data_IF_317414118498
#
_entry.id   IF_317414118498
#
_cell.length_a   1.000
_cell.length_b   1.000
_cell.length_c   1.000
_cell.angle_alpha   90.00
_cell.angle_beta   90.00
_cell.angle_gamma   90.00
#
_symmetry.space_group_name_H-M   'P 1'
#
loop_
_entity.id
_entity.type
_entity.pdbx_description
1 polymer ?
#
# COMPACT_ATOMS: atom_id res chain seq x y z
N UNK A 1 21.05 5.48 -19.15
CA UNK A 1 20.42 5.21 -20.37
C UNK A 1 19.76 3.47 -19.95
N UNK A 2 18.43 3.54 -20.28
CA UNK A 2 17.54 2.07 -20.15
C UNK A 2 17.37 1.03 -21.46
N UNK A 3 18.27 0.06 -21.28
CA UNK A 3 18.29 -1.12 -21.81
C UNK A 3 16.88 -1.10 -22.20
N UNK A 4 16.85 -2.17 -23.49
CA UNK A 4 15.40 -2.21 -23.97
C UNK A 4 15.42 -3.88 -23.38
N UNK A 5 16.07 -4.25 -22.78
CA UNK A 5 15.64 -5.56 -21.80
C UNK A 5 15.25 -5.33 -20.33
N UNK A 6 15.51 -3.84 -19.80
CA UNK A 6 15.55 -3.48 -18.47
C UNK A 6 13.58 -3.69 -18.27
N UNK A 7 13.65 -4.35 -17.19
CA UNK A 7 12.36 -4.58 -15.98
C UNK A 7 11.82 -3.18 -16.15
N UNK A 8 10.51 -2.37 -16.47
CA UNK A 8 10.48 -1.35 -16.05
C UNK A 8 9.24 -1.23 -14.45
N UNK A 9 9.60 -1.13 -13.73
CA UNK A 9 9.07 -1.23 -12.24
C UNK A 9 8.48 0.47 -11.90
N UNK A 10 7.30 0.77 -11.26
CA UNK A 10 6.95 1.57 -10.53
C UNK A 10 6.68 1.05 -8.51
N UNK A 11 7.28 1.84 -8.00
CA UNK A 11 6.81 1.56 -6.30
C UNK A 11 7.29 2.62 -5.51
N UNK A 12 6.56 3.16 -4.02
CA UNK A 12 6.88 4.14 -3.87
C UNK A 12 8.36 4.71 -3.22
N UNK A 13 8.68 5.97 -2.84
CA UNK A 13 9.71 6.58 -2.30
C UNK A 13 9.61 6.04 -0.53
N UNK A 14 8.78 4.99 -0.08
CA UNK A 14 8.98 4.68 1.15
C UNK A 14 9.69 3.81 1.72
N UNK A 15 10.16 4.15 2.56
CA UNK A 15 11.53 3.19 3.44
C UNK A 15 10.71 2.09 3.43
N UNK A 16 9.89 1.17 3.93
CA UNK A 16 9.39 -0.35 3.05
C UNK A 16 9.55 -0.41 1.95
N UNK A 17 9.25 -0.18 0.87
CA UNK A 17 9.42 -0.11 -0.55
C UNK A 17 11.10 -0.56 -0.96
N UNK A 18 11.76 0.78 -0.79
CA UNK A 18 13.01 0.84 -1.07
C UNK A 18 13.68 0.13 -0.38
N UNK A 19 13.38 -0.51 0.80
CA UNK A 19 13.88 -1.87 1.91
C UNK A 19 13.54 -2.93 0.86
N UNK A 20 12.27 -3.35 0.53
CA UNK A 20 12.05 -4.73 -0.16
C UNK A 20 12.76 -4.99 -1.53
N UNK A 21 13.08 -3.38 -2.46
CA UNK A 21 13.62 -3.40 -3.62
C UNK A 21 15.05 -3.29 -3.51
N UNK A 22 15.33 -2.91 -2.55
CA UNK A 22 17.17 -2.26 -2.76
C UNK A 22 17.89 -3.62 -3.22
N UNK A 23 18.08 -4.64 -2.69
CA UNK A 23 19.09 -5.73 -3.49
C UNK A 23 18.89 -6.00 -4.93
N UNK A 24 17.54 -5.43 -5.45
CA UNK A 24 17.31 -5.79 -6.88
C UNK A 24 17.60 -4.41 -7.89
N UNK A 25 17.03 -3.68 -7.27
CA UNK A 25 17.28 -2.14 -7.70
C UNK A 25 18.80 -1.71 -8.15
N UNK A 26 19.61 -2.41 -7.66
CA UNK A 26 20.89 -2.15 -7.69
C UNK A 26 22.07 -3.43 -8.08
N UNK A 27 21.20 -4.52 -8.33
CA UNK A 27 21.47 -5.36 -9.22
C UNK A 27 22.29 -6.86 -8.62
N UNK A 28 22.04 -6.77 -7.03
CA UNK A 28 22.54 -7.54 -6.44
C UNK A 28 22.39 -8.94 -5.94
N UNK A 29 20.83 -8.76 -6.55
CA UNK A 29 20.12 -10.36 -6.67
C UNK A 29 20.40 -11.03 -7.59
N UNK A 30 21.36 -12.18 -7.52
CA UNK A 30 21.91 -13.12 -9.09
C UNK A 30 20.79 -13.77 -9.99
N UNK A 31 20.92 -13.10 -11.18
CA UNK A 31 20.25 -13.65 -12.17
C UNK A 31 19.00 -13.18 -12.25
N UNK A 32 18.50 -12.22 -11.73
CA UNK A 32 17.73 -11.06 -11.57
C UNK A 32 17.39 -10.27 -12.83
N UNK A 33 16.78 -10.13 -13.41
CA UNK A 33 17.04 -9.14 -14.72
C UNK A 33 17.08 -7.59 -13.90
N UNK A 34 17.97 -6.49 -14.64
CA UNK A 34 17.88 -4.99 -14.24
C UNK A 34 16.56 -4.01 -14.46
N UNK A 35 16.31 -3.63 -13.53
CA UNK A 35 15.23 -2.93 -13.20
C UNK A 35 15.65 -1.02 -13.79
N UNK A 36 14.24 -0.63 -14.14
CA UNK A 36 14.04 0.53 -14.63
C UNK A 36 13.23 0.72 -13.84
N UNK A 37 13.67 1.81 -12.45
CA UNK A 37 12.82 1.87 -11.25
C UNK A 37 12.84 3.65 -11.56
N UNK A 38 11.07 3.72 -11.53
CA UNK A 38 10.12 4.59 -11.12
C UNK A 38 9.59 5.10 -10.08
N UNK A 39 10.22 6.60 -9.07
CA UNK A 39 9.53 6.10 -7.84
C UNK A 39 7.77 7.39 -8.14
N UNK A 40 7.39 6.56 -7.66
CA UNK A 40 5.59 7.34 -7.95
C UNK A 40 4.42 6.88 -6.44
N UNK A 41 4.02 8.00 -6.42
CA UNK A 41 2.79 7.51 -5.25
C UNK A 41 1.82 6.59 -5.30
N UNK A 42 1.42 5.72 -4.62
CA UNK A 42 0.54 5.28 -5.04
C UNK A 42 -0.75 4.99 -5.67
N UNK A 43 -1.49 6.57 -5.42
CA UNK A 43 -2.26 6.81 -6.11
C UNK A 43 -2.09 7.04 -7.83
N UNK A 44 -0.35 7.09 -8.39
CA UNK A 44 -0.41 7.55 -9.64
C UNK A 44 -0.42 6.04 -9.99
N UNK A 45 0.36 4.94 -9.44
CA UNK A 45 0.25 3.66 -10.13
C UNK A 45 -1.11 2.96 -10.05
N UNK A 46 -1.64 3.50 -9.03
CA UNK A 46 -3.05 2.64 -9.23
C UNK A 46 -3.95 3.17 -11.00
N UNK A 47 -3.80 4.52 -10.74
CA UNK A 47 -4.21 5.26 -12.45
C UNK A 47 -3.67 4.39 -12.69
N UNK A 48 -2.56 4.05 -13.81
CA UNK A 48 -1.43 4.05 -14.57
C UNK A 48 -1.87 2.33 -14.54
N UNK A 49 -2.10 1.75 -13.40
CA UNK A 49 -2.22 0.33 -13.61
C UNK A 49 -4.02 0.22 -14.49
N UNK A 50 -4.87 1.05 -13.81
CA UNK A 50 -6.15 1.26 -14.53
C UNK A 50 -6.40 1.33 -15.97
N UNK A 51 -5.30 2.42 -16.10
CA UNK A 51 -5.52 2.47 -17.63
C UNK A 51 -4.71 1.55 -18.31
N UNK A 52 -3.89 0.42 -18.03
CA UNK A 52 -3.29 -0.92 -18.55
C UNK A 52 -2.37 -0.04 -19.67
N UNK A 53 -1.79 1.08 -18.73
CA UNK A 53 -0.34 1.91 -19.37
C UNK A 53 0.76 0.92 -19.81
N UNK A 54 1.58 1.27 -21.06
CA UNK A 54 2.71 0.21 -21.97
C UNK A 54 3.77 0.70 -20.87
N UNK A 55 3.57 1.73 -20.18
CA UNK A 55 5.08 1.84 -19.54
C UNK A 55 5.55 1.21 -18.43
N UNK A 56 4.72 0.34 -17.92
CA UNK A 56 5.30 -0.07 -16.59
C UNK A 56 4.86 -1.36 -17.03
N UNK A 57 6.27 -2.74 -16.66
CA UNK A 57 6.18 -3.92 -16.87
C UNK A 57 5.43 -4.77 -15.28
N UNK A 58 6.13 -3.94 -14.29
CA UNK A 58 5.64 -4.20 -12.61
C UNK A 58 5.00 -3.36 -11.86
N UNK A 59 4.11 -2.80 -11.33
CA UNK A 59 4.16 -1.86 -10.26
C UNK A 59 3.31 -2.54 -8.99
N UNK A 60 3.83 -1.68 -8.03
CA UNK A 60 3.25 -1.42 -6.76
C UNK A 60 1.75 -0.71 -6.74
N UNK A 61 0.67 -1.62 -6.20
CA UNK A 61 -0.49 -0.85 -6.24
C UNK A 61 -1.32 -1.09 -4.78
N UNK A 62 -2.47 -0.49 -4.35
CA UNK A 62 -3.15 -0.78 -3.66
C UNK A 62 -3.87 -2.28 -4.01
N UNK A 63 -4.40 -2.63 -3.07
CA UNK A 63 -5.03 -4.09 -2.93
C UNK A 63 -6.43 -3.67 -3.43
N UNK A 64 -6.45 -2.60 -3.47
CA UNK A 64 -8.32 -2.11 -3.64
C UNK A 64 -8.23 -1.89 -5.38
N UNK A 65 -7.28 -1.82 -5.98
CA UNK A 65 -7.42 -1.85 -7.33
C UNK A 65 -7.20 -3.15 -7.97
N UNK A 66 -7.24 -4.48 -7.29
CA UNK A 66 -6.88 -5.52 -7.82
C UNK A 66 -8.24 -5.86 -8.96
N UNK A 67 -9.48 -5.99 -8.25
CA UNK A 67 -10.40 -6.20 -8.80
C UNK A 67 -10.95 -5.76 -10.13
N UNK A 68 -10.22 -4.53 -10.67
CA UNK A 68 -9.97 -3.80 -12.04
C UNK A 68 -9.34 -4.48 -13.11
N UNK A 69 -8.00 -5.00 -12.61
CA UNK A 69 -6.45 -5.27 -12.98
C UNK A 69 -6.40 -6.49 -13.59
N UNK A 70 -6.84 -7.24 -12.53
CA UNK A 70 -5.93 -8.70 -12.64
C UNK A 70 -6.43 -9.82 -14.07
N UNK A 71 -7.41 -9.34 -14.66
CA UNK A 71 -7.07 -9.21 -16.01
C UNK A 71 -6.00 -9.44 -17.39
N UNK A 72 -5.05 -8.19 -17.07
CA UNK A 72 -4.32 -8.08 -17.37
C UNK A 72 -2.60 -8.12 -16.57
N UNK A 73 -2.83 -8.54 -15.55
CA UNK A 73 -1.79 -8.43 -14.01
C UNK A 73 -2.45 -9.54 -13.78
N UNK A 74 -0.75 -10.05 -13.34
CA UNK A 74 -0.93 -11.42 -12.02
C UNK A 74 -0.21 -10.45 -10.77
N UNK A 75 -1.55 -10.88 -9.43
CA UNK A 75 -0.42 -10.65 -8.37
C UNK A 75 0.96 -11.35 -8.22
N UNK A 76 1.86 -10.50 -7.81
CA UNK A 76 2.82 -11.25 -7.35
C UNK A 76 2.64 -12.04 -6.03
N UNK A 77 3.16 -12.86 -5.44
CA UNK A 77 2.54 -13.85 -4.32
C UNK A 77 3.68 -13.27 -2.78
N UNK A 78 4.27 -11.83 -3.24
CA UNK A 78 5.15 -11.18 -2.19
C UNK A 78 5.93 -10.02 -2.71
N UNK A 79 7.00 -9.48 -1.84
CA UNK A 79 7.16 -7.37 -2.23
C UNK A 79 6.06 -7.08 -1.27
N UNK A 80 4.69 -7.40 -1.25
CA UNK A 80 3.01 -6.52 -0.72
C UNK A 80 3.87 -5.92 0.52
N UNK A 81 2.54 -5.27 0.91
CA UNK A 81 2.73 -4.81 2.16
C UNK A 81 0.92 -5.26 2.56
N UNK A 82 1.16 -5.88 3.89
CA UNK A 82 0.05 -6.76 4.45
C UNK A 82 0.58 -7.19 5.76
N UNK A 83 -0.41 -6.58 7.27
CA UNK A 83 -0.23 -7.04 8.03
C UNK A 83 -1.32 -6.52 9.38
N UNK A 84 -0.71 -6.85 10.84
CA UNK A 84 -1.78 -6.35 11.34
C UNK A 84 -0.62 -5.03 12.27
N UNK A 85 -2.02 -3.75 12.53
CA UNK A 85 -1.62 -2.95 13.33
C UNK A 85 -0.92 -1.79 12.33
N UNK A 86 -0.97 -2.02 11.42
CA UNK A 86 -0.73 -1.13 10.04
C UNK A 86 -1.74 -1.09 9.35
N UNK A 87 -2.83 -0.51 9.73
CA UNK A 87 -3.97 0.09 9.40
C UNK A 87 -3.87 1.94 8.85
N UNK A 88 -5.03 2.69 8.12
CA UNK A 88 -4.83 3.86 8.43
C UNK A 88 -5.57 4.13 9.39
N UNK A 89 -5.14 5.92 9.77
CA UNK A 89 -5.30 6.19 10.59
C UNK A 89 -6.52 7.54 10.29
N UNK A 90 -7.73 7.76 11.15
CA UNK A 90 -8.83 8.61 11.18
C UNK A 90 -8.14 9.90 12.34
N UNK A 91 -7.32 11.15 11.69
CA UNK A 91 -6.70 11.86 13.00
C UNK A 91 -7.85 13.39 12.27
N UNK A 92 -7.86 13.62 13.94
CA UNK A 92 -9.20 15.06 14.04
C UNK A 92 -7.88 16.10 14.95
N UNK A 93 -8.43 16.96 14.50
CA UNK A 93 -7.76 18.42 15.69
C UNK A 93 -8.32 18.60 17.07
N UNK A 94 -9.25 17.96 17.31
CA UNK A 94 -9.81 17.56 18.66
C UNK A 94 -10.42 16.36 18.88
N UNK A 95 -10.04 15.68 20.20
CA UNK A 95 -10.60 14.19 20.48
C UNK A 95 -11.80 14.26 20.41
N UNK A 96 -12.58 12.82 20.07
CA UNK A 96 -13.46 12.50 19.93
C UNK A 96 -14.91 13.50 19.09
N UNK A 97 -14.49 13.88 17.95
CA UNK A 97 -15.11 14.20 17.06
C UNK A 97 -15.97 13.48 16.28
N UNK A 98 -17.60 13.95 16.52
CA UNK A 98 -18.28 12.98 15.53
C UNK A 98 -18.36 13.21 13.75
N UNK A 99 -18.07 12.88 13.30
CA UNK A 99 -17.74 12.74 11.75
C UNK A 99 -18.80 12.86 11.11
N UNK A 100 -19.94 12.58 11.51
CA UNK A 100 -21.50 13.18 10.45
C UNK A 100 -21.66 14.71 10.17
N UNK A 101 -21.54 14.10 8.96
CA UNK A 101 -21.71 15.35 7.76
C UNK A 101 -20.47 16.41 7.84
N UNK A 102 -19.38 15.87 8.52
CA UNK A 102 -18.05 16.58 8.10
C UNK A 102 -17.54 16.15 6.63
N UNK A 103 -16.46 17.29 6.90
CA UNK A 103 -15.15 17.13 5.87
C UNK A 103 -13.92 16.24 5.91
N UNK A 104 -13.93 15.90 5.40
CA UNK A 104 -12.37 14.63 5.44
C UNK A 104 -11.76 14.85 4.06
N UNK A 105 -10.72 14.72 4.55
CA UNK A 105 -9.43 14.55 3.60
C UNK A 105 -9.14 13.04 3.31
N UNK A 106 -8.76 12.90 1.97
CA UNK A 106 -8.34 11.36 1.73
C UNK A 106 -6.84 11.57 0.67
N UNK A 107 -6.14 10.70 0.77
CA UNK A 107 -4.93 10.75 -0.12
C UNK A 107 -5.21 10.30 -1.66
N UNK A 108 -6.12 9.50 -1.66
CA UNK A 108 -6.66 8.43 -2.72
C UNK A 108 -8.05 7.97 -2.87
N UNK A 109 -9.14 8.01 -3.74
CA UNK A 109 -10.61 7.00 -3.93
C UNK A 109 -10.16 5.84 -4.48
N UNK A 110 -8.99 5.62 -4.66
CA UNK A 110 -8.89 4.05 -5.15
C UNK A 110 -7.57 3.54 -3.93
N UNK A 111 -7.25 4.21 -2.96
CA UNK A 111 -6.71 3.39 -2.21
C UNK A 111 -7.47 2.34 -1.64
N UNK A 112 -6.46 1.42 -1.09
CA UNK A 112 -6.76 0.32 0.47
C UNK A 112 -7.37 0.66 1.48
N UNK A 113 -6.36 1.97 2.05
CA UNK A 113 -7.06 3.04 3.21
C UNK A 113 -8.13 3.61 2.73
N UNK A 114 -8.29 3.98 1.83
CA UNK A 114 -10.02 4.99 1.46
C UNK A 114 -10.89 3.97 1.57
N UNK A 115 -10.33 2.47 0.73
CA UNK A 115 -11.72 1.30 1.03
C UNK A 115 -11.71 0.85 2.16
N UNK A 116 -11.00 0.94 3.57
CA UNK A 116 -11.31 0.31 4.57
C UNK A 116 -11.65 1.37 5.24
N UNK A 117 -11.57 2.85 5.26
CA UNK A 117 -12.28 4.41 5.57
C UNK A 117 -14.02 3.90 5.43
N UNK A 118 -14.21 3.83 3.75
CA UNK A 118 -15.42 3.03 3.53
C UNK A 118 -16.40 2.36 4.13
N UNK A 119 -15.69 1.18 4.35
CA UNK A 119 -16.58 -0.29 5.41
C UNK A 119 -16.13 0.56 6.63
N UNK A 120 -15.55 1.30 7.52
CA UNK A 120 -15.78 1.60 8.62
C UNK A 120 -17.18 3.08 9.08
N UNK A 121 -16.84 3.51 7.64
CA UNK A 121 -17.69 4.68 7.86
C UNK A 121 -19.32 4.02 7.52
N UNK A 122 -19.37 2.96 6.50
CA UNK A 122 -20.56 2.34 6.58
C UNK A 122 -21.13 2.26 8.07
N UNK A 123 -20.15 1.36 8.94
CA UNK A 123 -20.66 0.62 9.84
C UNK A 123 -20.56 1.09 11.29
N UNK A 124 -19.30 2.52 11.65
CA UNK A 124 -19.20 3.30 12.53
C UNK A 124 -19.83 4.72 12.85
N UNK A 125 -20.41 5.24 11.50
CA UNK A 125 -20.84 6.88 10.98
C UNK A 125 -22.21 6.89 10.55
N UNK A 126 -23.15 7.08 10.99
CA UNK A 126 -24.96 6.95 10.72
C UNK A 126 -24.99 8.29 9.21
N UNK A 127 -25.25 7.53 8.59
CA UNK A 127 -25.30 8.94 7.80
C UNK A 127 -24.35 9.43 6.97
N UNK A 128 -23.45 8.82 7.48
CA UNK A 128 -21.71 9.27 6.97
C UNK A 128 -21.22 10.67 7.11
N UNK A 129 -20.49 10.56 6.35
CA UNK A 129 -19.37 11.83 6.39
C UNK A 129 -19.73 12.79 5.33
N UNK A 130 -19.85 14.06 5.14
CA UNK A 130 -20.70 15.28 4.48
C UNK A 130 -19.84 15.46 3.18
N UNK A 131 -18.44 15.68 3.10
CA UNK A 131 -17.58 15.60 2.12
C UNK A 131 -16.50 15.32 2.01
N UNK A 132 -15.72 14.51 0.40
CA UNK A 132 -14.61 13.67 0.95
C UNK A 132 -13.69 14.81 -0.13
N UNK A 133 -12.94 15.54 0.41
CA UNK A 133 -11.74 15.85 0.01
C UNK A 133 -10.21 14.85 -0.55
N UNK A 134 -9.75 15.00 -1.76
CA UNK A 134 -8.55 14.29 -2.44
C UNK A 134 -7.82 15.47 -2.67
N UNK A 135 -6.16 14.89 -1.59
CA UNK A 135 -5.32 15.30 -1.58
C UNK A 135 -4.02 14.99 -1.35
N UNK A 136 -3.02 15.54 -1.87
CA UNK A 136 -1.60 14.64 -1.25
C UNK A 136 -1.36 14.29 0.31
N UNK A 137 -0.84 13.38 0.79
CA UNK A 137 -0.84 12.55 1.58
C UNK A 137 0.02 13.32 2.66
N UNK A 138 0.63 14.05 2.49
CA UNK A 138 2.22 15.10 3.12
C UNK A 138 0.95 16.60 3.24
N UNK A 139 -0.02 16.70 2.40
CA UNK A 139 -1.08 17.88 2.89
C UNK A 139 -1.98 17.56 3.62
N UNK A 140 -2.49 16.63 4.24
CA UNK A 140 -3.28 15.71 4.60
C UNK A 140 -3.49 15.87 6.21
N UNK A 141 -2.07 15.97 7.22
CA UNK A 141 -2.10 16.60 7.99
C UNK A 141 -1.80 17.83 8.75
N UNK A 142 -1.12 18.43 7.69
CA UNK A 142 -1.40 20.17 7.90
C UNK A 142 -2.94 20.76 8.15
N UNK A 143 -3.64 20.40 6.51
CA UNK A 143 -4.64 20.75 6.29
C UNK A 143 -5.70 20.45 7.59
N UNK A 144 -5.70 19.14 8.23
CA UNK A 144 -6.62 19.06 10.06
C UNK A 144 -6.14 19.51 10.86
N UNK A 145 -4.78 20.42 10.93
CA UNK A 145 -3.88 21.12 11.68
C UNK A 145 -4.86 22.20 11.48
N UNK A 146 -4.69 22.99 10.29
CA UNK A 146 -4.95 24.47 10.33
C UNK A 146 -6.52 24.18 10.42
N UNK A 147 -7.05 23.49 10.21
CA UNK A 147 -8.93 23.51 10.02
C UNK A 147 -9.50 23.81 8.88
N UNK A 148 -8.84 23.20 7.99
CA UNK A 148 -9.21 23.38 6.55
C UNK A 148 -10.41 22.00 6.44
N UNK A 149 -10.08 21.02 6.88
CA UNK A 149 -11.04 20.18 7.16
C UNK A 149 -11.15 19.79 8.23
N UNK A 150 -12.11 18.96 8.79
CA UNK A 150 -12.48 18.44 10.14
C UNK A 150 -11.50 17.10 10.63
N UNK A 151 -11.47 16.11 9.63
CA UNK A 151 -10.59 14.77 9.46
C UNK A 151 -9.80 14.53 8.39
N UNK A 152 -8.68 13.77 8.73
CA UNK A 152 -7.87 13.66 7.75
C UNK A 152 -7.85 12.21 8.01
N UNK A 153 -7.55 11.14 6.29
CA UNK A 153 -7.54 9.71 6.51
C UNK A 153 -5.85 9.89 6.20
N UNK A 154 -5.25 9.54 7.05
CA UNK A 154 -3.11 9.40 6.84
C UNK A 154 -3.35 7.61 6.33
N UNK A 155 -2.09 8.02 6.02
CA UNK A 155 -1.15 6.53 5.58
C UNK A 155 0.14 6.81 5.99
N UNK A 156 1.33 5.74 5.91
CA UNK A 156 3.04 5.63 5.81
C UNK A 156 3.26 6.41 7.30
N UNK A 157 4.18 6.89 7.09
CA UNK A 157 4.58 7.61 8.24
C UNK A 157 4.04 8.37 9.44
N UNK A 158 2.79 8.86 8.95
CA UNK A 158 2.29 9.62 9.84
C UNK A 158 1.54 9.20 11.35
N UNK A 159 1.36 7.79 10.95
CA UNK A 159 0.68 7.24 12.40
C UNK A 159 2.04 7.37 13.47
N UNK A 160 3.22 7.58 13.04
CA UNK A 160 4.40 7.91 14.05
C UNK A 160 4.35 9.31 14.64
N UNK A 161 4.02 10.15 13.42
CA UNK A 161 4.65 11.84 13.57
C UNK A 161 3.38 12.52 13.96
N UNK A 162 1.86 11.79 13.89
CA UNK A 162 1.27 13.17 13.78
C UNK A 162 1.04 13.57 15.11
N UNK A 163 1.42 13.34 16.30
CA UNK A 163 1.53 13.48 17.70
C UNK A 163 2.31 15.34 17.32
N UNK A 164 3.18 15.35 16.51
CA UNK A 164 4.17 16.26 16.24
C UNK A 164 3.18 17.57 15.93
N UNK A 165 2.11 17.08 15.03
CA UNK A 165 1.14 18.15 14.71
C UNK A 165 -0.05 18.75 15.48
N UNK A 166 0.10 18.37 16.69
CA UNK A 166 -1.02 17.98 17.86
C UNK A 166 -2.24 17.28 17.16
N UNK A 167 -2.33 16.89 16.19
CA UNK A 167 -3.73 16.32 16.50
C UNK A 167 -3.77 15.06 17.09
N UNK A 168 -5.27 14.40 17.08
CA UNK A 168 -5.47 12.81 17.57
C UNK A 168 -6.09 12.04 16.53
N UNK A 169 -5.51 10.99 16.90
CA UNK A 169 -6.33 9.83 15.99
C UNK A 169 -7.56 9.48 17.09
N UNK A 170 -8.49 9.22 15.67
CA UNK A 170 -9.83 9.40 16.38
C UNK A 170 -10.32 7.60 16.40
N UNK A 171 -9.90 7.12 15.19
CA UNK A 171 -9.98 5.94 15.10
C UNK A 171 -8.85 5.18 14.01
N UNK A 172 -8.74 3.95 14.32
CA UNK A 172 -7.84 3.09 13.33
C UNK A 172 -8.18 2.19 12.57
N UNK A 173 -8.25 2.14 11.26
CA UNK A 173 -9.07 1.28 10.60
C UNK A 173 -8.34 -0.18 10.14
N UNK A 174 -7.50 0.08 10.69
CA UNK A 174 -6.75 -1.70 11.16
C UNK A 174 -7.67 -2.54 12.50
N UNK A 175 -7.23 -1.39 13.52
CA UNK A 175 -7.41 -2.03 14.62
C UNK A 175 -9.12 -2.81 14.15
N UNK A 176 -9.93 -1.61 14.14
CA UNK A 176 -11.37 -1.85 13.16
C UNK A 176 -11.52 -2.86 12.44
N UNK A 177 -11.04 -2.94 11.48
CA UNK A 177 -10.88 -4.45 10.89
C UNK A 177 -10.30 -5.78 11.57
N UNK A 178 -9.32 -5.97 12.18
CA UNK A 178 -8.95 -6.67 13.29
C UNK A 178 -9.87 -7.12 13.74
N UNK A 179 -10.98 -6.44 14.56
CA UNK A 179 -11.40 -6.86 15.36
C UNK A 179 -12.84 -7.34 15.08
N UNK A 180 -13.19 -6.69 13.98
CA UNK A 180 -14.06 -7.23 13.49
C UNK A 180 -14.34 -8.08 12.36
N UNK A 181 -13.11 -8.50 11.54
CA UNK A 181 -13.05 -9.97 11.09
C UNK A 181 -11.70 -10.89 11.14
N UNK A 182 -11.46 -10.60 12.28
CA UNK A 182 -10.17 -11.39 12.68
C UNK A 182 -8.77 -11.54 11.68
N UNK A 183 -8.85 -10.68 10.32
CA UNK A 183 -8.28 -11.01 8.95
C UNK A 183 -7.14 -9.60 9.28
N UNK A 184 -6.00 -10.22 8.99
CA UNK A 184 -4.51 -9.21 8.47
C UNK A 184 -5.44 -8.19 7.63
N UNK A 185 -5.00 -6.92 7.40
CA UNK A 185 -5.13 -6.16 6.88
C UNK A 185 -4.21 -6.02 4.93
N UNK A 186 -4.17 -5.98 4.00
CA UNK A 186 -3.71 -6.22 2.77
C UNK A 186 -3.86 -4.73 2.44
N UNK A 187 -2.73 -3.84 2.23
CA UNK A 187 -2.37 -2.48 1.82
C UNK A 187 -1.62 -2.58 0.28
N UNK A 188 -1.05 -2.87 -0.18
CA UNK A 188 -0.15 -2.60 -1.11
C UNK A 188 0.32 -4.03 -1.72
N UNK A 189 0.01 -4.10 -3.06
CA UNK A 189 0.02 -5.40 -3.86
C UNK A 189 0.98 -5.00 -4.95
N UNK A 190 2.05 -6.16 -5.26
CA UNK A 190 2.60 -5.98 -6.35
C UNK A 190 2.46 -6.77 -7.66
N UNK A 191 2.12 -5.98 -8.93
CA UNK A 191 1.57 -6.80 -9.94
C UNK A 191 2.21 -6.43 -10.73
N UNK A 192 2.58 -7.73 -11.95
CA UNK A 192 3.17 -7.72 -13.00
C UNK A 192 2.27 -8.25 -13.76
N UNK A 193 2.77 -7.31 -15.44
CA UNK A 193 1.92 -7.97 -16.91
C UNK A 193 1.93 -9.53 -16.72
N UNK A 194 0.44 -10.24 -17.21
CA UNK A 194 0.51 -11.38 -17.63
C UNK A 194 1.27 -11.51 -18.75
N UNK A 195 1.67 -10.72 -19.49
CA UNK A 195 1.96 -10.51 -20.84
C UNK A 195 3.41 -11.02 -21.43
N UNK A 196 3.87 -11.25 -19.55
CA UNK A 196 5.53 -11.33 -19.76
C UNK A 196 5.42 -12.96 -19.53
N UNK A 197 4.39 -13.75 -19.56
CA UNK A 197 4.78 -15.14 -19.66
C UNK A 197 5.07 -15.78 -18.17
N UNK A 198 4.08 -16.65 -17.41
CA UNK A 198 4.70 -17.47 -16.74
C UNK A 198 6.49 -17.98 -16.10
N UNK A 199 7.19 -18.32 -17.12
CA UNK A 199 8.07 -18.41 -16.37
C UNK A 199 9.07 -17.05 -15.88
N UNK A 200 8.47 -15.83 -16.62
CA UNK A 200 9.21 -14.70 -16.42
C UNK A 200 8.73 -13.74 -14.69
N UNK A 201 7.23 -14.05 -15.00
CA UNK A 201 6.37 -14.20 -13.79
C UNK A 201 6.99 -14.96 -12.12
N UNK A 202 7.39 -16.09 -12.68
CA UNK A 202 8.23 -16.98 -11.13
C UNK A 202 9.30 -16.04 -10.96
N UNK A 203 10.40 -15.83 -12.28
CA UNK A 203 11.32 -14.96 -12.07
C UNK A 203 11.48 -14.24 -11.09
N UNK A 204 10.29 -13.24 -11.40
CA UNK A 204 10.56 -11.92 -10.77
C UNK A 204 10.45 -12.02 -9.48
N UNK A 205 9.01 -13.10 -8.89
CA UNK A 205 8.50 -13.60 -7.83
C UNK A 205 9.53 -14.26 -6.79
N UNK A 206 10.69 -14.94 -7.46
CA UNK A 206 11.98 -15.03 -6.89
C UNK A 206 12.73 -14.27 -6.34
N UNK A 207 12.92 -13.01 -7.32
CA UNK A 207 13.91 -12.31 -6.98
C UNK A 207 13.66 -11.49 -6.20
N UNK A 208 12.02 -10.76 -5.91
CA UNK A 208 11.68 -10.41 -5.54
C UNK A 208 11.90 -10.95 -3.74
N UNK A 209 11.70 -12.22 -3.94
CA UNK A 209 11.75 -13.11 -2.22
C UNK A 209 13.23 -12.82 -2.00
N UNK A 210 13.80 -12.99 -2.63
CA UNK A 210 15.67 -12.96 -2.43
C UNK A 210 15.82 -11.66 -2.36
N UNK A 211 15.62 -10.35 -2.99
CA UNK A 211 15.69 -8.95 -2.50
C UNK A 211 15.44 -8.93 -1.16
N UNK A 212 14.29 -9.29 -0.78
CA UNK A 212 13.85 -9.28 0.73
C UNK A 212 14.76 -10.07 1.60
N UNK A 213 14.94 -11.25 1.22
CA UNK A 213 15.81 -11.98 2.61
C UNK A 213 17.14 -11.57 2.63
N UNK A 214 18.02 -10.26 1.83
CA UNK A 214 18.81 -9.87 1.92
C UNK A 214 18.61 -8.40 2.28
N UNK A 215 17.78 -8.04 2.32
CA UNK A 215 17.13 -6.93 3.15
C UNK A 215 17.45 -7.14 4.83
N UNK A 216 16.64 -8.40 5.03
CA UNK A 216 16.02 -8.76 6.48
C UNK A 216 18.21 -9.38 6.28
N UNK A 217 18.53 -10.27 5.72
CA UNK A 217 19.60 -10.84 6.54
C UNK A 217 21.17 -9.73 6.99
N UNK A 218 20.76 -8.50 6.03
CA UNK A 218 21.99 -7.17 6.34
C UNK A 218 21.23 -6.00 6.14
N UNK A 219 20.04 -5.40 6.87
CA UNK A 219 19.58 -4.35 6.88
C UNK A 219 20.19 -2.79 6.81
N UNK A 220 21.45 -3.07 7.15
CA UNK A 220 22.13 -1.88 6.99
C UNK A 220 22.62 -1.78 5.64
N UNK A 221 22.53 -2.72 4.84
CA UNK A 221 23.09 -2.52 3.31
C UNK A 221 22.43 -1.95 2.46
N UNK A 222 20.83 -2.15 3.00
CA UNK A 222 19.48 -0.99 2.78
C UNK A 222 19.04 0.43 2.97
N UNK A 223 20.06 0.43 4.24
CA UNK A 223 19.52 2.19 4.83
C UNK A 223 20.36 3.24 3.84
N UNK A 224 21.24 3.35 3.19
CA UNK A 224 21.95 4.56 1.86
C UNK A 224 20.60 4.93 1.48
N UNK A 225 20.21 3.43 0.38
CA UNK A 225 19.32 3.72 -0.56
C UNK A 225 17.76 4.48 0.52
N UNK A 226 17.51 3.62 1.79
CA UNK A 226 16.30 3.57 1.96
C UNK A 226 16.19 5.75 1.95
N UNK A 227 17.48 6.00 2.86
CA UNK A 227 17.51 7.50 3.66
C UNK A 227 17.36 8.64 1.88
N UNK A 228 17.93 7.83 0.86
CA UNK A 228 18.50 8.67 0.06
C UNK A 228 16.59 9.06 -0.65
N UNK A 229 15.77 8.16 -0.32
CA UNK A 229 14.12 8.34 -0.95
C UNK A 229 13.57 8.99 0.37
N UNK A 230 13.42 8.52 1.08
CA UNK A 230 12.51 8.63 2.59
C UNK A 230 11.92 10.11 2.93
N UNK A 231 10.57 10.52 2.58
CA UNK A 231 10.52 12.17 3.11
C UNK A 231 10.65 12.26 4.55
N UNK A 232 10.13 10.92 5.34
CA UNK A 232 10.75 11.20 6.65
C UNK A 232 12.55 10.91 7.05
N UNK A 233 13.36 11.80 7.61
CA UNK A 233 14.52 11.64 7.76
C UNK A 233 15.20 11.33 9.02
N UNK A 234 14.12 10.98 9.82
CA UNK A 234 14.65 10.23 11.37
C UNK A 234 14.57 8.97 10.94
N UNK A 235 15.86 8.16 11.41
CA UNK A 235 16.04 7.14 11.23
C UNK A 235 15.03 5.97 11.82
N UNK A 236 14.99 6.21 13.15
CA UNK A 236 14.03 5.74 14.06
C UNK A 236 12.51 5.70 13.24
N UNK A 237 11.78 6.61 12.99
CA UNK A 237 10.76 6.59 12.22
C UNK A 237 10.97 5.04 10.78
N UNK A 238 11.99 5.87 10.48
CA UNK A 238 12.14 4.84 9.22
C UNK A 238 12.04 3.35 9.42
N UNK A 239 12.98 2.99 10.41
CA UNK A 239 12.65 1.29 11.46
C UNK A 239 11.71 0.97 11.65
N UNK A 240 11.14 1.87 12.15
CA UNK A 240 9.32 1.83 12.80
C UNK A 240 8.59 1.18 11.43
N UNK A 241 8.49 2.09 10.45
CA UNK A 241 7.99 1.45 9.26
C UNK A 241 7.96 0.26 8.45
N UNK A 242 9.50 0.47 8.47
CA UNK A 242 10.09 -1.31 7.79
C UNK A 242 9.80 -2.25 8.50
N UNK A 243 9.85 -2.27 9.79
CA UNK A 243 9.48 -3.21 11.12
C UNK A 243 7.67 -3.33 10.68
N UNK A 244 6.88 -2.26 10.69
CA UNK A 244 5.65 -2.40 10.49
C UNK A 244 5.10 -3.26 9.10
N UNK A 245 5.50 -2.72 8.06
CA UNK A 245 5.15 -2.88 6.62
C UNK A 245 5.84 -4.11 6.29
N UNK A 246 7.06 -4.43 6.72
CA UNK A 246 7.89 -5.19 5.87
C UNK A 246 8.10 -6.47 6.97
N UNK A 247 7.00 -7.63 6.81
CA UNK A 247 7.64 -8.55 7.40
C UNK A 247 7.06 -10.22 5.94
N UNK A 248 6.41 -11.11 7.40
CA UNK A 248 6.34 -12.77 6.73
C UNK A 248 5.34 -12.35 5.32
N UNK A 249 4.71 -11.42 5.28
CA UNK A 249 3.50 -11.51 4.22
C UNK A 249 4.04 -11.04 3.24
N UNK A 250 5.26 -10.48 3.52
CA UNK A 250 6.20 -9.11 2.12
C UNK A 250 7.08 -10.39 1.04
N UNK A 251 7.28 -11.66 2.51
CA UNK A 251 8.08 -12.58 1.45
C UNK A 251 7.14 -13.93 0.85
N UNK A 252 6.43 -14.20 1.67
CA UNK A 252 5.37 -14.84 0.79
C UNK A 252 3.39 -14.67 1.70
N UNK A 253 3.13 -14.46 0.67
CA UNK A 253 0.95 -13.80 0.88
C UNK A 253 1.09 -15.33 1.77
N UNK A 254 1.46 -16.67 1.40
CA UNK A 254 0.88 -17.76 1.96
C UNK A 254 -1.34 -17.64 2.17
N UNK A 255 -1.75 -18.86 2.92
CA UNK A 255 -3.03 -18.74 2.94
C UNK A 255 -3.80 -18.37 3.89
N UNK A 256 -3.17 -17.32 4.36
CA UNK A 256 -3.49 -16.00 5.23
C UNK A 256 -3.61 -15.04 4.71
N UNK A 257 -2.30 -14.56 3.76
CA UNK A 257 -2.57 -13.41 3.00
C UNK A 257 -3.54 -13.40 2.31
N UNK A 258 -3.67 -14.41 0.84
CA UNK A 258 -4.73 -15.08 0.14
C UNK A 258 -5.86 -14.51 0.89
N UNK A 259 -6.54 -14.82 1.89
CA UNK A 259 -7.56 -15.16 2.59
C UNK A 259 -7.81 -13.93 3.09
N UNK A 260 -7.18 -12.69 3.90
CA UNK A 260 -7.07 -11.77 3.77
C UNK A 260 -7.66 -10.49 2.73
N UNK A 261 -6.90 -10.75 1.60
CA UNK A 261 -7.11 -10.04 0.34
C UNK A 261 -8.55 -10.49 0.22
N UNK A 262 -8.68 -11.80 -0.31
CA UNK A 262 -10.21 -12.06 -0.73
C UNK A 262 -11.23 -11.70 0.73
N UNK A 263 -11.00 -11.68 1.74
CA UNK A 263 -11.89 -10.89 2.51
C UNK A 263 -12.30 -9.59 2.72
N UNK A 264 -10.89 -8.57 2.13
CA UNK A 264 -11.54 -7.75 2.19
C UNK A 264 -12.22 -7.08 1.20
N UNK A 265 -12.21 -7.65 -0.49
CA UNK A 265 -12.83 -7.67 -1.40
C UNK A 265 -13.83 -8.06 -1.94
N UNK A 266 -14.35 -9.45 -1.03
CA UNK A 266 -15.73 -9.62 -0.92
C UNK A 266 -16.41 -8.41 -0.12
N UNK A 267 -15.97 -8.37 0.69
CA UNK A 267 -16.76 -7.33 1.72
C UNK A 267 -17.28 -5.88 0.98
N UNK A 268 -15.91 -5.50 0.69
CA UNK A 268 -16.15 -4.38 -0.39
C UNK A 268 -17.36 -4.68 -1.70
N UNK A 269 -17.05 -5.84 -2.29
CA UNK A 269 -18.11 -5.70 -3.36
C UNK A 269 -19.13 -5.98 -2.43
N UNK A 270 -19.62 -6.46 -1.70
CA UNK A 270 -21.13 -6.95 -1.10
C UNK A 270 -21.63 -5.44 -0.67
N UNK A 271 -20.71 -4.19 -0.57
CA UNK A 271 -21.35 -2.78 -0.27
C UNK A 271 -20.97 -1.95 -1.61
N UNK A 272 -20.99 -2.69 -2.90
CA UNK A 272 -20.96 -2.43 -3.87
C UNK A 272 -19.97 -1.10 -4.63
N UNK A 273 -18.60 -0.92 -3.28
CA UNK A 273 -17.29 -0.37 -3.39
C UNK A 273 -16.51 -0.90 -4.59
N UNK A 274 -16.31 -2.18 -4.96
CA UNK A 274 -15.49 -2.99 -6.06
C UNK A 274 -16.30 -3.83 -6.73
N UNK A 275 -15.67 -4.02 -7.90
CA UNK A 275 -16.28 -5.68 -8.45
C UNK A 275 -15.99 -7.05 -7.29
N UNK A 276 -16.88 -7.62 -7.91
CA UNK A 276 -16.96 -9.10 -7.61
C UNK A 276 -15.67 -10.04 -7.61
N UNK A 277 -14.87 -10.14 -6.95
CA UNK A 277 -13.65 -11.17 -7.29
C UNK A 277 -14.00 -12.41 -8.04
N UNK A 278 -13.59 -12.77 -8.86
CA UNK A 278 -13.88 -14.75 -9.35
C UNK A 278 -13.12 -15.41 -8.19
N UNK A 279 -13.46 -16.85 -8.34
CA UNK A 279 -12.53 -17.75 -7.40
C UNK A 279 -11.26 -18.13 -7.58
N UNK A 280 -10.67 -17.84 -9.34
CA UNK A 280 -9.41 -18.28 -9.63
C UNK A 280 -8.60 -16.91 -9.23
N UNK A 281 -9.37 -15.87 -9.28
CA UNK A 281 -8.74 -14.48 -9.65
C UNK A 281 -7.12 -14.03 -9.39
N UNK A 282 -7.03 -14.45 -7.68
CA UNK A 282 -5.87 -14.44 -7.65
C UNK A 282 -4.93 -15.32 -7.52
N UNK A 283 -5.07 -16.63 -8.35
CA UNK A 283 -4.14 -17.63 -8.94
C UNK A 283 -2.88 -17.01 -9.26
N UNK A 284 -2.04 -17.19 -9.17
CA UNK A 284 -0.18 -16.80 -9.50
C UNK A 284 0.18 -18.08 -10.26
N UNK A 285 0.64 -17.83 -11.52
CA UNK A 285 0.92 -19.20 -12.42
C UNK A 285 2.27 -19.75 -11.73
#
# INVERSE_FOLDING_TARGET
MTHPEDLRIAFSPCPNDTFVFDAWAHGRVPGAPALDVTFADIDITNGVAERRSPEFDVLKVSYAVLPYVLDDYALLPCGGALGRGCGPLVLTREPGVDLTGKTVAVPSEKSTAYLLFRLWTADIVPGGVGEVVVMPFDEIMPAVRDGKVDAGLVIHEARFTYQNYGLHSLADMGEHWENTTGLPIPLGAIIAKRSLGEDRLRRLAEAVRTSVRMAWDDPEASRPYVQEHAQEMDPSVADQHIGLYVNEFTADLGENGYAAIRGLLTRAAAEGIVPALGPGALAFP
#
